data_IF_137185914023
#
_entry.id   IF_137185914023
#
_cell.length_a   1.000
_cell.length_b   1.000
_cell.length_c   1.000
_cell.angle_alpha   90.00
_cell.angle_beta   90.00
_cell.angle_gamma   90.00
#
_symmetry.space_group_name_H-M   'P 1'
#
loop_
_entity.id
_entity.type
_entity.pdbx_description
1 polymer ?
#
# COMPACT_ATOMS: atom_id res chain seq x y z
N UNK A 1 -1.33 7.98 8.60
CA UNK A 1 -0.80 6.91 8.49
C UNK A 1 -0.77 6.79 6.69
N UNK A 2 0.35 6.39 6.35
CA UNK A 2 0.56 5.98 4.86
C UNK A 2 -0.07 4.91 3.95
N UNK A 3 -0.57 5.47 2.99
CA UNK A 3 -1.56 4.84 2.14
C UNK A 3 -0.96 3.34 1.84
N UNK A 4 -1.91 2.09 2.78
CA UNK A 4 -1.68 0.64 2.64
C UNK A 4 -2.69 0.04 2.62
N UNK A 5 -2.84 -1.08 2.64
CA UNK A 5 -3.74 -2.09 2.60
C UNK A 5 -3.56 -3.09 3.83
N UNK A 6 -4.64 -3.35 4.55
CA UNK A 6 -4.37 -4.62 5.09
C UNK A 6 -4.73 -5.49 4.72
N UNK A 7 -4.28 -7.26 5.37
CA UNK A 7 -4.41 -8.51 4.83
C UNK A 7 -6.19 -8.83 5.54
N UNK A 8 -6.54 -8.08 6.16
CA UNK A 8 -7.89 -8.96 6.82
C UNK A 8 -8.81 -7.61 6.77
N UNK A 9 -10.29 -7.95 7.30
CA UNK A 9 -11.10 -7.21 6.98
C UNK A 9 -10.80 -6.38 8.49
N UNK A 10 -11.59 -5.40 8.98
CA UNK A 10 -11.35 -4.45 9.50
C UNK A 10 -12.60 -3.40 9.86
N UNK A 11 -12.37 -3.12 11.39
CA UNK A 11 -13.17 -1.71 11.63
C UNK A 11 -12.63 -0.74 12.17
N UNK A 12 -12.58 0.50 11.82
CA UNK A 12 -11.91 1.95 12.61
C UNK A 12 -13.23 2.72 13.42
N UNK A 13 -12.86 2.35 14.86
CA UNK A 13 -14.08 2.88 15.76
C UNK A 13 -13.22 4.13 16.18
N UNK A 14 -13.94 5.57 15.48
CA UNK A 14 -13.44 6.91 16.38
C UNK A 14 -14.22 7.23 17.62
N UNK A 15 -12.98 7.01 18.56
CA UNK A 15 -13.35 7.37 19.91
C UNK A 15 -13.47 8.85 20.95
N UNK A 16 -12.50 9.43 19.84
CA UNK A 16 -12.55 10.92 20.34
C UNK A 16 -11.48 11.49 19.29
N UNK A 17 -12.23 12.81 18.52
CA UNK A 17 -11.51 13.28 17.71
C UNK A 17 -11.46 13.16 16.24
N UNK A 18 -11.45 13.71 15.20
CA UNK A 18 -11.79 13.15 14.32
C UNK A 18 -10.44 12.90 12.91
N UNK A 19 -10.76 11.56 12.09
CA UNK A 19 -10.20 11.77 10.76
C UNK A 19 -10.63 11.50 9.67
N UNK A 20 -9.68 12.40 8.87
CA UNK A 20 -9.72 12.01 7.55
C UNK A 20 -9.01 10.90 6.71
N UNK A 21 -10.11 10.10 6.03
CA UNK A 21 -9.65 9.04 5.20
C UNK A 21 -9.95 9.45 3.73
N UNK A 22 -8.51 8.63 3.08
CA UNK A 22 -8.55 8.72 1.83
C UNK A 22 -8.63 7.08 1.02
N UNK A 23 -9.58 6.54 0.80
CA UNK A 23 -9.98 5.52 0.31
C UNK A 23 -9.74 5.21 -1.52
N UNK A 24 -9.48 3.92 -1.52
CA UNK A 24 -8.88 3.08 -3.12
C UNK A 24 -9.81 1.96 -2.82
N UNK A 25 -10.31 1.41 -3.86
CA UNK A 25 -11.01 0.15 -4.28
C UNK A 25 -9.64 -0.42 -4.58
N UNK A 26 -9.94 -1.93 -4.35
CA UNK A 26 -8.58 -2.98 -4.62
C UNK A 26 -8.27 -3.06 -6.23
N UNK A 27 -9.30 -2.90 -6.80
CA UNK A 27 -8.84 -3.23 -8.47
C UNK A 27 -7.90 -1.64 -8.97
N UNK A 28 -7.81 -0.61 -7.74
CA UNK A 28 -7.03 0.45 -8.13
C UNK A 28 -5.34 0.01 -7.71
N UNK A 29 -5.04 -1.34 -7.46
CA UNK A 29 -3.73 -1.44 -6.55
C UNK A 29 -2.47 -1.10 -7.63
N UNK A 30 -2.81 -1.35 -9.24
CA UNK A 30 -1.56 -1.08 -10.23
C UNK A 30 -1.63 0.09 -10.18
N UNK A 31 -2.72 1.35 -9.77
CA UNK A 31 -1.94 2.20 -10.03
C UNK A 31 -1.66 3.09 -8.87
N UNK A 32 -1.55 2.99 -7.54
CA UNK A 32 -1.21 2.51 -6.66
C UNK A 32 0.14 2.50 -5.78
N UNK A 33 1.08 1.41 -6.82
CA UNK A 33 2.27 1.60 -7.01
C UNK A 33 2.71 0.40 -5.95
N UNK A 34 2.59 -0.05 -5.25
CA UNK A 34 2.82 -0.86 -3.83
C UNK A 34 4.07 -1.31 -3.91
N UNK A 35 4.88 -1.24 -2.63
CA UNK A 35 6.82 -1.79 -2.73
C UNK A 35 6.00 -3.47 -2.96
N UNK A 36 7.75 -3.79 -3.65
CA UNK A 36 7.55 -4.90 -4.11
C UNK A 36 7.73 -6.13 -3.17
N UNK A 37 7.21 -7.60 -3.62
CA UNK A 37 7.30 -8.48 -2.61
C UNK A 37 8.61 -8.90 -2.02
N UNK A 38 9.95 -8.34 -3.19
CA UNK A 38 10.88 -8.53 -2.46
C UNK A 38 11.38 -7.34 -1.02
N UNK A 39 10.74 -6.48 -1.29
CA UNK A 39 10.97 -5.65 -0.27
C UNK A 39 10.45 -6.33 0.96
N UNK A 40 9.37 -6.97 0.83
CA UNK A 40 8.47 -7.73 2.22
C UNK A 40 9.15 -8.52 2.45
N UNK A 41 9.95 -9.43 1.57
CA UNK A 41 11.09 -9.86 2.62
C UNK A 41 12.52 -9.80 2.58
N UNK A 42 12.92 -8.50 2.42
CA UNK A 42 14.12 -7.76 2.42
C UNK A 42 14.09 -8.08 4.08
N UNK A 43 12.66 -6.78 4.66
CA UNK A 43 11.96 -6.81 5.90
C UNK A 43 12.07 -7.67 6.85
N UNK A 44 12.03 -9.11 6.52
CA UNK A 44 11.55 -10.17 7.17
C UNK A 44 9.90 -10.81 7.49
N UNK A 45 9.12 -10.22 6.61
CA UNK A 45 7.96 -10.26 6.86
C UNK A 45 6.99 -9.88 7.67
N UNK A 46 8.09 -9.12 9.00
CA UNK A 46 7.58 -8.62 9.80
C UNK A 46 6.59 -7.52 9.08
N UNK A 47 6.48 -6.51 8.45
CA UNK A 47 5.23 -5.85 8.11
C UNK A 47 3.81 -6.41 8.07
N UNK A 48 2.46 -5.77 9.39
CA UNK A 48 0.99 -6.53 8.74
C UNK A 48 0.38 -5.81 7.87
N UNK A 49 1.21 -4.80 7.22
CA UNK A 49 0.32 -4.32 5.76
C UNK A 49 1.30 -4.27 5.07
N UNK A 50 0.31 -3.46 3.53
CA UNK A 50 1.03 -3.84 2.30
C UNK A 50 1.12 -2.19 1.82
N UNK A 51 2.67 -1.40 2.45
CA UNK A 51 2.52 0.02 1.63
C UNK A 51 2.84 0.50 0.11
N UNK A 52 2.03 1.60 0.41
CA UNK A 52 2.08 2.02 -1.37
C UNK A 52 3.94 3.17 -1.19
N UNK A 53 4.24 3.52 -2.27
CA UNK A 53 5.38 4.31 -2.20
C UNK A 53 4.80 5.95 -2.47
N UNK A 54 3.54 6.19 -2.79
CA UNK A 54 2.94 7.25 -2.82
C UNK A 54 2.52 7.89 -2.01
N UNK A 55 2.74 9.22 -1.67
CA UNK A 55 2.21 9.80 -0.37
C UNK A 55 1.01 10.84 -0.96
N UNK A 56 0.04 10.55 -0.81
CA UNK A 56 -1.50 11.44 -1.48
C UNK A 56 -1.17 12.88 -0.90
N UNK A 57 -1.14 13.45 -0.03
CA UNK A 57 -1.23 14.93 0.35
C UNK A 57 -0.22 15.80 -0.74
N UNK A 58 1.01 14.83 -1.29
CA UNK A 58 2.10 15.47 -2.10
C UNK A 58 1.95 14.55 -3.33
N UNK A 59 2.03 14.14 -4.14
CA UNK A 59 1.98 13.03 -4.78
C UNK A 59 2.85 13.25 -5.66
N UNK A 60 4.01 13.07 -6.12
CA UNK A 60 4.99 12.93 -7.11
C UNK A 60 4.29 12.30 -8.64
N UNK A 61 3.86 13.15 -9.67
CA UNK A 61 3.04 12.39 -10.56
C UNK A 61 4.12 12.52 -11.81
N UNK A 62 4.86 12.87 -11.67
CA UNK A 62 6.61 12.48 -12.52
C UNK A 62 6.92 11.20 -12.33
N UNK A 63 7.29 10.44 -11.16
CA UNK A 63 7.45 9.23 -10.83
C UNK A 63 6.13 8.46 -10.82
N UNK A 64 4.82 8.59 -10.38
CA UNK A 64 3.81 7.85 -10.37
C UNK A 64 2.81 8.65 -11.34
N UNK A 65 2.61 8.58 -12.43
CA UNK A 65 1.46 9.40 -13.43
C UNK A 65 0.26 8.50 -13.16
N UNK A 66 0.11 6.94 -13.44
CA UNK A 66 -1.09 6.19 -13.03
C UNK A 66 -1.90 6.75 -11.73
N UNK A 67 -1.16 7.25 -10.74
CA UNK A 67 -2.02 7.79 -9.47
C UNK A 67 -2.90 8.68 -9.96
N UNK A 68 -3.02 9.30 -10.57
CA UNK A 68 -4.33 10.30 -11.36
C UNK A 68 -5.46 9.46 -11.58
N UNK A 69 -5.27 8.42 -12.17
CA UNK A 69 -6.71 7.44 -12.43
C UNK A 69 -7.11 7.07 -11.23
N UNK A 70 -6.00 6.55 -10.26
CA UNK A 70 -6.60 6.05 -8.85
C UNK A 70 -7.51 7.31 -8.14
N UNK A 71 -6.74 7.69 -8.39
CA UNK A 71 -7.41 9.48 -7.45
C UNK A 71 -8.63 9.58 -8.27
N UNK A 72 -9.28 9.16 -9.72
CA UNK A 72 -10.49 9.72 -9.98
C UNK A 72 -11.55 8.17 -9.42
N UNK A 73 -10.91 7.69 -8.79
CA UNK A 73 -11.89 6.68 -8.04
C UNK A 73 -11.54 6.36 -6.87
N UNK A 74 -11.09 7.51 -6.08
CA UNK A 74 -11.01 7.37 -4.35
C UNK A 74 -12.33 7.81 -3.97
N UNK A 75 -12.28 7.43 -2.55
CA UNK A 75 -13.61 8.41 -1.56
C UNK A 75 -12.93 8.66 -0.15
N UNK A 76 -13.41 9.49 -0.05
CA UNK A 76 -12.66 10.25 1.18
C UNK A 76 -14.20 10.41 2.18
N UNK A 77 -13.44 10.13 3.53
CA UNK A 77 -14.84 10.08 4.28
C UNK A 77 -14.07 11.06 5.57
N UNK A 78 -14.67 11.65 6.45
CA UNK A 78 -14.84 12.24 7.47
C UNK A 78 -15.09 11.77 8.65
N UNK A 79 -14.07 10.38 9.14
CA UNK A 79 -14.93 9.78 10.22
C UNK A 79 -14.71 10.36 12.29
N UNK A 80 -15.78 11.35 12.66
CA UNK A 80 -15.89 11.79 13.32
C UNK A 80 -16.46 10.78 14.66
N UNK A 81 -15.87 11.46 15.90
CA UNK A 81 -16.13 10.62 17.14
C UNK A 81 -17.48 10.22 17.25
N UNK A 82 -17.45 8.53 18.01
CA UNK A 82 -18.62 7.89 18.00
C UNK A 82 -19.00 6.90 16.32
N UNK A 83 -18.12 7.19 15.57
CA UNK A 83 -18.58 6.50 14.04
C UNK A 83 -17.58 5.49 14.19
N UNK A 84 -18.16 4.61 12.84
CA UNK A 84 -17.36 3.06 12.96
C UNK A 84 -17.59 3.41 11.50
N UNK A 85 -15.91 3.06 10.55
CA UNK A 85 -15.76 2.70 9.15
C UNK A 85 -15.84 1.05 9.46
N UNK A 86 -16.12 0.75 8.85
CA UNK A 86 -15.94 -0.78 8.03
C UNK A 86 -15.06 -0.95 7.01
N UNK A 87 -13.96 -1.61 7.02
CA UNK A 87 -13.02 -1.08 5.52
C UNK A 87 -12.64 -2.97 5.34
N UNK A 88 -12.96 -2.98 4.50
CA UNK A 88 -13.07 -5.22 3.83
C UNK A 88 -11.55 -5.03 3.02
N UNK A 89 -10.97 -6.22 3.63
CA UNK A 89 -9.40 -6.46 3.12
C UNK A 89 -9.81 -6.31 1.63
N UNK A 90 -8.45 -5.78 1.46
CA UNK A 90 -8.21 -5.51 0.03
C UNK A 90 -8.04 -3.51 -0.50
N UNK A 91 -9.11 -3.08 0.32
CA UNK A 91 -9.27 -1.46 0.04
C UNK A 91 -7.72 -1.02 0.91
N UNK A 92 -7.06 0.16 0.18
CA UNK A 92 -6.02 0.94 0.22
C UNK A 92 -6.89 2.19 0.86
N UNK A 93 -5.58 2.33 2.10
CA UNK A 93 -6.28 3.88 2.40
C UNK A 93 -5.31 4.22 3.53
N UNK A 94 -4.95 5.84 3.45
CA UNK A 94 -4.72 6.85 4.14
C UNK A 94 -5.53 7.55 5.36
N UNK A 95 -5.12 7.66 6.17
CA UNK A 95 -5.32 8.30 7.48
C UNK A 95 -4.75 9.50 7.83
N UNK A 96 -5.36 10.63 7.96
CA UNK A 96 -4.83 11.98 8.41
C UNK A 96 -5.94 12.03 9.65
N UNK A 97 -5.16 12.49 10.74
CA UNK A 97 -5.79 13.22 12.03
C UNK A 97 -6.29 14.12 11.52
N UNK A 98 -7.24 14.90 11.85
CA UNK A 98 -7.24 16.56 11.76
C UNK A 98 -7.89 17.27 13.32
N UNK A 99 -7.25 18.79 13.03
CA UNK A 99 -7.15 19.20 14.26
C UNK A 99 -6.00 19.11 14.51
N UNK A 100 -5.49 20.20 16.01
CA UNK A 100 -4.85 19.98 17.04
C UNK A 100 -4.48 19.20 17.84
N UNK A 101 -5.67 18.62 18.30
CA UNK A 101 -6.09 18.11 19.47
C UNK A 101 -5.78 16.57 19.73
N UNK A 102 -5.94 16.28 20.71
CA UNK A 102 -5.66 14.67 20.66
C UNK A 102 -6.43 14.23 19.77
N UNK A 103 -6.03 12.54 19.16
CA UNK A 103 -6.98 12.08 18.20
C UNK A 103 -6.55 10.55 18.69
N UNK A 104 -8.19 9.51 18.97
CA UNK A 104 -7.95 8.66 19.55
C UNK A 104 -9.16 7.52 18.63
N UNK A 105 -8.58 6.06 18.38
CA UNK A 105 -9.23 5.54 17.76
C UNK A 105 -8.95 3.88 18.19
N UNK A 106 -10.01 2.87 18.17
CA UNK A 106 -9.67 1.41 17.66
C UNK A 106 -9.78 0.82 16.76
N UNK A 107 -9.07 0.39 16.35
CA UNK A 107 -8.94 -0.70 15.28
C UNK A 107 -9.42 -2.41 15.10
N UNK A 108 -10.09 -2.67 15.09
CA UNK A 108 -10.58 -4.19 15.56
C UNK A 108 -10.38 -4.82 13.61
N UNK A 109 -9.43 -5.88 13.74
CA UNK A 109 -9.15 -6.81 13.00
C UNK A 109 -9.93 -8.10 13.11
N UNK A 110 -10.43 -9.15 12.16
CA UNK A 110 -10.56 -10.65 11.80
C UNK A 110 -10.70 -11.25 10.82
N UNK A 111 -10.43 -12.56 10.74
CA UNK A 111 -10.43 -12.93 9.70
C UNK A 111 -10.97 -13.05 8.62
N UNK A 112 -10.82 -13.24 7.29
CA UNK A 112 -11.37 -12.46 6.24
C UNK A 112 -12.20 -13.91 5.65
N UNK A 113 -13.59 -13.84 5.51
CA UNK A 113 -14.37 -14.81 5.37
C UNK A 113 -15.47 -14.59 4.60
N UNK A 114 -15.79 -15.43 3.38
CA UNK A 114 -15.52 -16.65 3.20
C UNK A 114 -13.93 -16.39 2.18
N UNK A 115 -13.24 -17.76 2.72
CA UNK A 115 -11.81 -17.40 2.56
C UNK A 115 -11.26 -17.09 1.10
N UNK A 116 -12.69 -17.37 0.36
CA UNK A 116 -11.89 -17.09 -1.38
C UNK A 116 -12.02 -15.84 -1.56
N UNK A 117 -12.73 -14.72 -0.76
CA UNK A 117 -12.07 -13.16 -0.86
C UNK A 117 -10.66 -12.78 -0.95
N UNK A 118 -9.90 -13.59 0.03
CA UNK A 118 -8.62 -13.36 0.27
C UNK A 118 -7.97 -14.59 -0.59
N UNK A 119 -8.25 -15.36 -0.94
CA UNK A 119 -7.61 -16.28 -1.96
C UNK A 119 -7.61 -16.29 -3.40
N UNK A 120 -8.64 -16.38 -3.72
CA UNK A 120 -8.92 -15.84 -5.68
C UNK A 120 -8.94 -14.35 -5.93
N UNK A 121 -8.33 -13.50 -4.69
CA UNK A 121 -8.45 -12.08 -5.25
C UNK A 121 -6.93 -11.95 -6.52
N UNK A 122 -7.91 -11.90 -8.01
CA UNK A 122 -6.95 -11.47 -9.02
C UNK A 122 -5.42 -10.36 -8.50
N UNK A 123 -6.59 -9.17 -7.98
CA UNK A 123 -5.38 -7.93 -7.85
C UNK A 123 -4.48 -8.51 -6.49
N UNK A 124 -4.28 -9.98 -5.82
CA UNK A 124 -3.39 -9.99 -4.82
C UNK A 124 -2.44 -10.65 -5.89
N UNK A 125 -2.72 -11.94 -6.86
CA UNK A 125 -2.16 -12.73 -7.13
C UNK A 125 -1.14 -12.61 -8.84
N UNK A 126 -2.01 -11.23 -9.20
CA UNK A 126 -1.04 -10.25 -10.19
C UNK A 126 -0.30 -9.90 -10.06
N UNK A 127 0.29 -9.35 -8.38
CA UNK A 127 1.25 -8.69 -8.07
C UNK A 127 2.60 -10.06 -7.74
N UNK A 128 2.12 -11.09 -6.83
CA UNK A 128 2.96 -11.97 -6.88
C UNK A 128 3.10 -12.78 -8.00
N UNK A 129 2.97 -12.81 -9.60
CA UNK A 129 2.74 -13.21 -10.39
C UNK A 129 3.82 -12.11 -11.19
N UNK A 130 3.59 -10.78 -11.24
CA UNK A 130 4.68 -9.61 -12.35
C UNK A 130 5.64 -9.52 -10.95
N UNK A 131 5.58 -10.07 -10.03
CA UNK A 131 7.12 -9.87 -9.22
C UNK A 131 7.98 -11.25 -9.88
N UNK A 132 7.52 -12.13 -9.97
CA UNK A 132 8.28 -13.51 -10.22
C UNK A 132 8.79 -13.54 -11.52
N UNK A 133 7.92 -12.86 -12.56
CA UNK A 133 8.23 -12.53 -13.90
C UNK A 133 9.39 -11.63 -13.89
N UNK A 134 9.27 -10.81 -13.06
CA UNK A 134 10.14 -9.56 -13.17
C UNK A 134 11.28 -9.62 -12.56
N UNK A 135 11.61 -11.07 -11.88
CA UNK A 135 13.27 -11.63 -11.24
C UNK A 135 14.06 -11.79 -12.18
N UNK A 136 14.03 -12.20 -13.36
CA UNK A 136 14.87 -12.56 -14.17
C UNK A 136 15.37 -11.31 -14.76
N UNK A 137 14.88 -9.71 -15.12
CA UNK A 137 15.31 -8.65 -15.30
C UNK A 137 16.05 -8.02 -14.46
N UNK A 138 15.10 -8.40 -13.47
CA UNK A 138 16.11 -7.79 -11.81
C UNK A 138 17.57 -8.10 -11.67
N UNK A 139 17.65 -9.54 -12.10
CA UNK A 139 18.92 -10.72 -12.08
C UNK A 139 20.12 -10.09 -13.46
N UNK A 140 19.36 -9.53 -14.68
CA UNK A 140 19.95 -9.25 -15.77
C UNK A 140 20.47 -8.09 -15.58
N UNK A 141 19.65 -7.26 -14.40
CA UNK A 141 20.26 -5.54 -14.65
C UNK A 141 21.43 -5.68 -12.79
N UNK A 142 21.60 -6.60 -12.07
CA UNK A 142 22.43 -6.81 -11.06
C UNK A 142 23.35 -7.64 -11.87
N UNK A 143 23.87 -8.24 -12.42
CA UNK A 143 24.80 -9.00 -13.60
C UNK A 143 25.38 -8.02 -14.11
N UNK A 144 24.60 -7.04 -14.75
CA UNK A 144 25.10 -5.65 -15.51
C UNK A 144 26.27 -4.69 -14.91
N UNK A 145 25.32 -4.46 -13.56
CA UNK A 145 26.12 -3.35 -12.44
C UNK A 145 27.13 -4.10 -11.75
N UNK A 146 27.16 -5.24 -11.49
CA UNK A 146 28.45 -5.77 -10.99
C UNK A 146 29.68 -5.70 -11.94
N UNK A 147 29.36 -5.50 -13.37
CA UNK A 147 30.49 -5.46 -14.43
C UNK A 147 30.81 -3.73 -14.35
N UNK A 148 29.66 -2.34 -14.00
CA UNK A 148 30.03 -1.73 -14.10
C UNK A 148 30.92 -0.39 -13.20
N UNK A 149 32.00 0.05 -13.65
CA UNK A 149 32.36 1.02 -13.06
C UNK A 149 31.81 1.47 -11.48
N UNK A 150 30.23 2.02 -11.15
CA UNK A 150 29.68 2.61 -10.09
C UNK A 150 28.80 1.87 -9.54
N UNK A 151 29.24 0.73 -8.90
CA UNK A 151 29.02 -0.31 -8.21
C UNK A 151 27.82 0.12 -7.17
N UNK A 152 28.45 1.11 -6.47
CA UNK A 152 27.83 1.33 -4.62
C UNK A 152 25.97 2.09 -5.28
N UNK A 153 26.14 3.45 -6.22
CA UNK A 153 25.02 3.90 -6.43
C UNK A 153 24.03 3.34 -7.25
N UNK A 154 24.04 2.47 -7.92
CA UNK A 154 23.90 1.59 -8.82
C UNK A 154 23.05 0.44 -7.91
N UNK A 155 23.29 -0.14 -6.99
CA UNK A 155 23.01 -0.84 -5.99
C UNK A 155 21.58 -0.33 -5.18
N UNK A 156 22.33 0.86 -4.79
CA UNK A 156 21.24 1.85 -3.57
C UNK A 156 19.99 2.11 -4.80
N UNK A 157 20.01 2.25 -5.97
CA UNK A 157 18.90 2.63 -6.59
C UNK A 157 18.37 1.71 -7.02
N UNK A 158 19.03 0.08 -6.98
CA UNK A 158 18.52 -0.81 -7.16
C UNK A 158 17.91 -1.49 -6.26
N UNK A 159 18.32 -0.73 -5.13
CA UNK A 159 17.18 -1.27 -3.87
C UNK A 159 16.15 -0.42 -3.45
N UNK A 160 16.35 0.70 -4.10
CA UNK A 160 14.73 1.69 -3.99
C UNK A 160 14.13 0.90 -4.66
N UNK A 161 13.99 0.25 -5.86
CA UNK A 161 13.12 -0.01 -6.95
C UNK A 161 12.68 -1.33 -6.41
N UNK A 162 13.37 -2.01 -5.46
CA UNK A 162 12.79 -3.54 -5.23
C UNK A 162 11.76 -3.30 -3.89
#
# INVERSE_FOLDING_TARGET
>A
TCLHCDAFDGTLIQLYGAKKLILFPPNQLYNLYPFSLLNNLLYGFKRRASYSQIYPQKPDFQAFPKFKKALSQSYEVVLNQREILYIPVGWWHEVTCLGDGVVCSVNRFWRVLPIYRSFFSWNKWRIHLSSILAIPHFFAIGLTNIIGKDRKENLNRLLQRL
#
